data_IF_916667047795
#
_entry.id   IF_916667047795
#
_cell.length_a   1.000
_cell.length_b   1.000
_cell.length_c   1.000
_cell.angle_alpha   90.00
_cell.angle_beta   90.00
_cell.angle_gamma   90.00
#
_symmetry.space_group_name_H-M   'P 1'
#
loop_
_entity.id
_entity.type
_entity.pdbx_description
1 polymer ?
#
# COMPACT_ATOMS: atom_id res chain seq x y z
N UNK A 1 -7.82 6.76 -5.37
CA UNK A 1 -7.14 7.49 -6.82
C UNK A 1 -7.53 8.86 -5.55
N UNK A 2 -6.52 10.30 -5.11
CA UNK A 2 -6.55 11.31 -4.62
C UNK A 2 -6.17 12.08 -5.51
N UNK A 3 -7.34 13.04 -5.71
CA UNK A 3 -6.49 14.07 -6.89
C UNK A 3 -6.30 13.66 -8.08
N UNK A 4 -4.97 13.71 -8.42
CA UNK A 4 -3.52 13.28 -9.86
C UNK A 4 -3.16 11.94 -9.17
N UNK A 5 -2.87 11.31 -7.90
CA UNK A 5 -2.70 10.40 -7.75
C UNK A 5 -2.96 9.08 -7.49
N UNK A 6 -2.85 8.01 -7.41
CA UNK A 6 -2.86 6.34 -6.98
C UNK A 6 -2.30 5.97 -5.88
N UNK A 7 -3.18 5.57 -4.54
CA UNK A 7 -2.70 4.87 -3.49
C UNK A 7 -2.77 3.74 -3.39
N UNK A 8 -1.99 2.70 -3.08
CA UNK A 8 -2.49 1.62 -2.63
C UNK A 8 -2.50 1.22 -1.72
N UNK A 9 -3.49 0.24 -1.22
CA UNK A 9 -3.63 0.12 0.31
C UNK A 9 -4.45 -1.12 0.03
N UNK A 10 -4.45 -1.66 1.68
CA UNK A 10 -5.24 -3.05 1.33
C UNK A 10 -7.24 -2.63 1.89
N UNK A 11 -8.05 -3.05 1.06
CA UNK A 11 -9.36 -2.89 0.90
C UNK A 11 -10.17 -2.37 1.74
N UNK A 12 -9.94 -2.91 3.16
CA UNK A 12 -10.28 -3.10 4.36
C UNK A 12 -9.92 -1.70 5.03
N UNK A 13 -8.61 -1.56 5.05
CA UNK A 13 -8.11 -0.53 5.71
C UNK A 13 -8.39 1.02 5.28
N UNK A 14 -8.81 1.27 3.59
CA UNK A 14 -8.83 2.51 3.14
C UNK A 14 -9.38 3.49 3.88
N UNK A 15 -11.00 3.49 4.12
CA UNK A 15 -11.21 4.20 4.97
C UNK A 15 -10.68 4.83 6.47
N UNK A 16 -10.13 3.37 7.27
CA UNK A 16 -9.38 4.06 8.29
C UNK A 16 -8.10 4.98 8.22
N UNK A 17 -7.36 4.22 6.95
CA UNK A 17 -6.14 5.25 6.92
C UNK A 17 -6.31 6.36 5.88
N UNK A 18 -7.42 6.65 5.48
CA UNK A 18 -7.58 7.82 4.58
C UNK A 18 -8.40 8.90 5.82
N UNK A 19 -9.12 8.70 6.93
CA UNK A 19 -9.57 9.32 7.85
C UNK A 19 -8.32 9.96 8.94
N UNK A 20 -7.16 8.91 8.71
CA UNK A 20 -6.23 9.14 9.83
C UNK A 20 -5.51 10.14 9.34
N UNK A 21 -4.70 9.90 7.85
CA UNK A 21 -4.35 11.27 7.56
C UNK A 21 -4.61 12.29 6.53
N UNK A 22 -6.37 12.45 7.30
CA UNK A 22 -7.30 13.85 6.77
C UNK A 22 -8.03 13.49 5.33
N UNK A 23 -7.37 13.09 4.84
CA UNK A 23 -8.30 12.85 3.34
C UNK A 23 -9.67 12.08 2.97
N UNK A 24 -11.00 12.98 2.66
CA UNK A 24 -11.92 12.96 2.85
C UNK A 24 -12.64 12.50 1.02
N UNK A 25 -12.21 13.18 0.37
CA UNK A 25 -12.23 13.03 -1.00
C UNK A 25 -11.16 12.17 -1.69
N UNK A 26 -11.59 10.69 -1.99
CA UNK A 26 -11.28 9.83 -3.01
C UNK A 26 -11.91 8.83 -3.05
N UNK A 27 -11.40 8.01 -4.62
CA UNK A 27 -11.90 7.05 -5.24
C UNK A 27 -11.35 5.74 -5.17
N UNK A 28 -12.09 4.58 -4.82
CA UNK A 28 -11.43 3.07 -5.45
C UNK A 28 -11.54 2.69 -6.60
N UNK A 29 -10.65 2.85 -7.78
CA UNK A 29 -10.32 2.67 -8.89
C UNK A 29 -10.67 1.04 -9.42
N UNK A 30 -10.09 0.55 -8.64
CA UNK A 30 -9.76 -0.87 -8.91
C UNK A 30 -9.48 -1.97 -7.52
N UNK A 31 -9.55 -3.59 -7.59
CA UNK A 31 -8.81 -3.88 -6.60
C UNK A 31 -8.15 -5.43 -7.26
N UNK A 32 -7.35 -5.79 -6.71
CA UNK A 32 -7.00 -7.12 -6.82
C UNK A 32 -6.21 -7.56 -5.55
N UNK A 33 -5.48 -8.75 -5.85
CA UNK A 33 -5.14 -9.20 -4.83
C UNK A 33 -4.07 -9.04 -4.44
N UNK A 34 -3.16 -9.57 -3.59
CA UNK A 34 -1.75 -8.70 -2.62
C UNK A 34 -1.04 -9.59 -3.70
N UNK A 35 -0.97 -10.89 -4.27
CA UNK A 35 -0.79 -12.51 -4.93
C UNK A 35 -0.48 -11.61 -6.48
N UNK A 36 -1.47 -10.50 -6.76
CA UNK A 36 -1.04 -10.34 -8.32
C UNK A 36 0.19 -9.39 -8.30
N UNK A 37 0.98 -8.55 -7.03
CA UNK A 37 1.82 -7.90 -7.26
C UNK A 37 3.10 -8.58 -6.75
N UNK A 38 2.74 -9.56 -6.53
CA UNK A 38 4.31 -10.36 -5.75
C UNK A 38 5.54 -10.46 -7.05
N UNK A 39 6.34 -9.98 -6.13
CA UNK A 39 7.57 -9.85 -7.50
C UNK A 39 7.42 -7.90 -8.07
N UNK A 40 6.56 -7.69 -7.91
CA UNK A 40 6.57 -6.17 -8.63
C UNK A 40 7.90 -5.47 -8.42
N UNK A 41 8.24 -4.79 -9.38
CA UNK A 41 9.28 -3.73 -8.54
C UNK A 41 8.57 -2.57 -8.46
N UNK A 42 9.36 -1.15 -7.13
CA UNK A 42 8.82 -0.32 -6.90
C UNK A 42 10.49 0.60 -6.87
N UNK A 43 10.28 2.06 -6.99
CA UNK A 43 11.44 3.11 -6.35
C UNK A 43 11.39 3.23 -5.52
N UNK A 44 12.34 2.95 -4.60
CA UNK A 44 12.19 3.52 -3.06
C UNK A 44 12.01 4.76 -3.03
N UNK A 45 11.34 5.82 -2.21
CA UNK A 45 11.22 7.28 -2.53
C UNK A 45 12.26 8.37 -2.08
N UNK A 46 13.50 7.37 -1.61
CA UNK A 46 14.70 8.14 -0.68
C UNK A 46 15.85 8.01 -1.00
N UNK A 47 15.43 6.51 -2.03
CA UNK A 47 16.84 5.75 -1.95
C UNK A 47 17.12 5.84 -3.47
N UNK A 48 17.89 5.91 -4.34
CA UNK A 48 18.14 5.73 -5.76
C UNK A 48 18.20 3.85 -6.04
N UNK A 49 17.15 3.18 -5.24
CA UNK A 49 17.26 1.64 -5.59
C UNK A 49 15.78 1.06 -5.76
N UNK A 50 15.62 -0.15 -6.74
CA UNK A 50 14.11 -0.28 -7.24
C UNK A 50 14.23 -1.34 -5.84
N UNK A 51 13.02 -1.70 -4.93
CA UNK A 51 12.73 -2.89 -4.14
C UNK A 51 11.79 -3.43 -4.78
N UNK A 52 11.23 -5.14 -4.39
CA UNK A 52 10.35 -5.68 -4.98
C UNK A 52 9.53 -6.07 -3.84
N UNK A 53 8.16 -6.07 -3.99
CA UNK A 53 7.04 -6.32 -3.17
C UNK A 53 7.01 -7.64 -2.79
N UNK A 54 6.79 -8.35 -1.43
CA UNK A 54 6.87 -9.97 -0.66
C UNK A 54 5.22 -9.64 -0.48
N UNK A 55 4.61 -11.21 -0.17
CA UNK A 55 3.68 -11.57 0.09
C UNK A 55 4.50 -12.06 2.05
N UNK A 56 3.85 -11.15 2.41
CA UNK A 56 4.32 -11.52 3.62
C UNK A 56 3.14 -11.90 4.90
N UNK A 57 3.52 -13.54 5.54
CA UNK A 57 1.93 -13.69 6.41
C UNK A 57 1.77 -13.19 7.43
N UNK A 58 2.81 -12.02 7.92
CA UNK A 58 2.65 -11.35 8.98
C UNK A 58 2.07 -10.00 8.69
N UNK A 59 1.60 -9.60 7.31
CA UNK A 59 0.68 -8.52 7.29
C UNK A 59 -0.62 -8.96 7.63
N UNK A 60 -1.30 -7.72 8.71
CA UNK A 60 -2.63 -8.15 9.11
C UNK A 60 -3.78 -6.94 8.54
N UNK A 61 -5.15 -7.13 8.69
CA UNK A 61 -5.61 -6.23 8.22
C UNK A 61 -6.33 -5.23 9.74
N UNK A 62 -5.15 -5.40 10.45
CA UNK A 62 -5.56 -4.83 11.65
C UNK A 62 -5.42 -3.56 11.89
N UNK A 63 -4.72 -2.75 11.12
CA UNK A 63 -4.14 -1.30 11.45
C UNK A 63 -3.15 -0.98 10.54
N UNK A 64 -3.24 0.21 10.15
CA UNK A 64 -1.90 0.93 9.12
C UNK A 64 -2.80 0.86 7.86
N UNK A 65 -2.03 0.80 6.35
CA UNK A 65 -2.55 0.67 5.02
C UNK A 65 -2.63 -0.91 4.65
N UNK A 66 -1.70 -2.28 4.88
CA UNK A 66 -2.04 -3.52 4.68
C UNK A 66 -0.60 -3.48 3.71
N UNK A 67 0.36 -2.23 3.66
CA UNK A 67 1.62 -2.01 3.24
C UNK A 67 2.99 -2.24 4.30
N UNK A 68 3.57 -3.06 4.41
CA UNK A 68 4.85 -2.80 5.42
C UNK A 68 6.03 -2.90 4.77
N UNK A 69 6.67 -1.69 4.72
CA UNK A 69 8.33 -1.58 4.37
C UNK A 69 9.29 -2.54 5.42
N UNK A 70 9.69 -3.90 5.05
CA UNK A 70 10.21 -4.96 5.23
C UNK A 70 11.94 -3.97 5.28
N UNK A 71 12.55 -3.89 6.28
CA UNK A 71 13.87 -3.80 6.58
C UNK A 71 14.54 -4.84 7.58
N UNK A 72 15.29 -5.54 6.77
CA UNK A 72 16.29 -6.72 7.73
C UNK A 72 17.46 -5.88 7.96
N UNK A 73 17.80 -6.42 9.45
CA UNK A 73 19.01 -5.89 10.19
C UNK A 73 20.34 -6.42 9.51
#
# INVERSE_FOLDING_TARGET
>A
KVGDEYYLMATELVDAAMKDIGIEDYEIVNRFSGADLELAEFKHPFVERNATVLCGDHVTLEAGTGCVHTAPA
#
